data_IF_691982640025
#
_entry.id   IF_691982640025
#
_cell.length_a   1.000
_cell.length_b   1.000
_cell.length_c   1.000
_cell.angle_alpha   90.00
_cell.angle_beta   90.00
_cell.angle_gamma   90.00
#
_symmetry.space_group_name_H-M   'P 1'
#
loop_
_entity.id
_entity.type
_entity.pdbx_description
1 polymer ?
#
# COMPACT_ATOMS: atom_id res chain seq x y z
N UNK A 1 -21.02 1.53 -3.29
CA UNK A 1 -20.95 0.79 -1.61
C UNK A 1 -19.11 0.67 -1.82
N UNK A 2 -18.96 1.06 -1.18
CA UNK A 2 -16.75 1.46 -0.42
C UNK A 2 -16.75 -0.01 0.26
N UNK A 3 -16.18 -0.84 -0.78
CA UNK A 3 -16.00 -2.10 -0.54
C UNK A 3 -14.15 -1.80 0.75
N UNK A 4 -14.70 -1.56 1.64
CA UNK A 4 -13.63 -1.32 3.17
C UNK A 4 -12.38 -2.65 3.02
N UNK A 5 -11.64 -2.24 2.59
CA UNK A 5 -10.31 -2.94 2.49
C UNK A 5 -10.32 -3.24 4.32
N UNK A 6 -10.01 -4.93 4.13
CA UNK A 6 -9.62 -5.75 5.55
C UNK A 6 -8.25 -6.24 5.58
N UNK A 7 -7.96 -6.21 6.92
CA UNK A 7 -6.50 -6.64 7.12
C UNK A 7 -6.59 -8.49 6.40
N UNK A 8 -5.42 -9.20 5.95
CA UNK A 8 -5.99 -10.18 5.45
C UNK A 8 -6.08 -10.19 4.36
N UNK A 9 -6.97 -9.34 3.57
CA UNK A 9 -7.36 -9.23 2.02
C UNK A 9 -5.97 -9.23 1.10
N UNK A 10 -6.22 -10.51 -0.04
CA UNK A 10 -5.40 -9.79 -0.91
C UNK A 10 -5.90 -8.89 -1.95
N UNK A 11 -4.85 -7.78 -2.39
CA UNK A 11 -4.70 -6.97 -3.09
C UNK A 11 -4.40 -6.57 -4.71
N UNK A 12 -4.05 -5.86 -5.22
CA UNK A 12 -3.77 -6.00 -6.01
C UNK A 12 -3.51 -4.11 -6.62
N UNK A 13 -2.34 -3.67 -7.21
CA UNK A 13 -1.92 -2.18 -7.25
C UNK A 13 -2.89 -2.16 -8.54
N UNK A 14 -3.37 -0.79 -8.72
CA UNK A 14 -3.98 -0.43 -9.83
C UNK A 14 -3.55 0.81 -10.23
N UNK A 15 -3.21 1.70 -9.04
CA UNK A 15 -2.58 3.13 -9.52
C UNK A 15 -1.14 3.43 -8.55
N UNK A 16 -0.29 4.05 -9.38
CA UNK A 16 0.83 4.28 -8.21
C UNK A 16 0.52 5.46 -7.73
N UNK A 17 1.10 5.58 -6.51
CA UNK A 17 0.65 7.10 -5.83
C UNK A 17 1.99 7.73 -5.97
N UNK A 18 2.32 9.02 -5.97
CA UNK A 18 3.50 9.93 -6.29
C UNK A 18 4.60 9.77 -5.13
N UNK A 19 4.57 8.94 -3.92
CA UNK A 19 5.13 8.26 -3.12
C UNK A 19 4.66 7.15 -2.40
N UNK A 20 5.63 6.24 -1.79
CA UNK A 20 5.47 5.64 -1.00
C UNK A 20 6.02 5.20 0.52
N UNK A 21 5.64 4.68 1.30
CA UNK A 21 6.61 4.40 2.82
C UNK A 21 6.75 2.90 2.84
N UNK A 22 7.85 2.71 2.91
CA UNK A 22 8.60 1.47 3.40
C UNK A 22 8.42 1.29 4.81
N UNK A 23 8.00 -0.42 5.36
CA UNK A 23 7.80 -0.56 6.76
C UNK A 23 9.10 -0.85 7.24
N UNK A 24 10.48 -0.74 6.94
CA UNK A 24 12.10 -0.50 6.97
C UNK A 24 12.10 -0.15 8.65
N UNK A 25 13.10 0.13 9.37
CA UNK A 25 13.37 0.24 10.69
C UNK A 25 13.56 1.69 10.97
N UNK A 26 14.28 2.50 9.36
CA UNK A 26 13.74 4.15 9.29
C UNK A 26 13.24 4.44 8.28
N UNK A 27 11.81 4.62 8.04
CA UNK A 27 10.84 4.85 7.37
C UNK A 27 10.79 6.13 6.55
N UNK A 28 11.18 5.56 5.17
CA UNK A 28 11.30 6.81 4.31
C UNK A 28 10.54 6.93 2.99
N UNK A 29 9.86 8.40 2.68
CA UNK A 29 9.35 7.92 1.63
C UNK A 29 10.67 7.77 0.01
N UNK A 30 9.73 6.72 -0.36
CA UNK A 30 10.26 6.50 -1.37
C UNK A 30 9.92 6.53 -2.93
N UNK A 31 10.26 6.72 -4.11
CA UNK A 31 9.68 6.95 -5.43
C UNK A 31 8.86 5.64 -5.41
N UNK A 32 7.90 5.80 -6.22
CA UNK A 32 6.76 4.62 -6.69
C UNK A 32 7.40 3.60 -7.63
N UNK A 33 8.43 3.51 -8.12
CA UNK A 33 9.58 2.43 -8.72
C UNK A 33 9.78 1.53 -7.80
N UNK A 34 9.45 1.70 -6.39
CA UNK A 34 9.66 0.13 -5.71
C UNK A 34 8.66 -0.74 -5.35
N UNK A 35 7.31 -0.34 -6.29
CA UNK A 35 6.08 -1.35 -6.63
C UNK A 35 5.50 -1.15 -7.97
N UNK A 36 5.20 -2.00 -8.43
CA UNK A 36 4.91 -2.04 -9.88
C UNK A 36 2.91 -2.24 -9.92
N UNK A 37 2.09 -1.22 -11.29
CA UNK A 37 0.80 -1.81 -11.45
C UNK A 37 0.45 -3.11 -11.68
N UNK A 38 -0.05 -3.84 -11.30
CA UNK A 38 -0.64 -5.37 -11.45
C UNK A 38 -0.20 -6.32 -10.39
N UNK A 39 1.00 -5.58 -9.44
CA UNK A 39 1.91 -5.92 -8.37
C UNK A 39 0.55 -6.85 -7.19
N UNK A 40 0.51 -8.14 -6.56
CA UNK A 40 -0.65 -8.50 -5.87
C UNK A 40 0.24 -8.30 -4.18
N UNK A 41 -0.55 -8.31 -3.17
CA UNK A 41 -0.18 -8.08 -1.64
C UNK A 41 -1.02 -7.85 -0.71
N UNK A 42 -0.94 -8.25 0.31
CA UNK A 42 -2.09 -8.45 1.35
C UNK A 42 -1.40 -7.82 2.54
N UNK A 43 -3.25 -7.18 2.80
CA UNK A 43 -3.30 -5.74 3.89
C UNK A 43 -2.99 -6.21 5.24
N UNK A 44 -1.59 -5.81 5.60
CA UNK A 44 -1.42 -6.40 7.34
C UNK A 44 -1.58 -5.17 8.03
N UNK A 45 -1.79 -3.81 7.47
CA UNK A 45 -2.79 -3.09 8.87
C UNK A 45 -3.08 -1.66 8.35
N UNK A 46 -3.92 -1.31 8.76
CA UNK A 46 -5.33 -0.17 8.49
C UNK A 46 -5.01 1.07 9.59
N UNK A 47 -4.15 2.25 9.00
CA UNK A 47 -4.14 3.43 10.22
C UNK A 47 -5.16 4.27 9.03
N UNK A 48 -6.38 4.75 9.45
CA UNK A 48 -7.19 5.84 9.08
C UNK A 48 -6.47 7.28 9.40
N UNK A 49 -5.95 8.16 7.99
CA UNK A 49 -5.63 9.32 8.60
C UNK A 49 -6.65 10.03 9.57
N UNK A 50 -6.36 10.78 10.82
CA UNK A 50 -7.22 11.37 11.68
C UNK A 50 -7.93 12.70 10.88
#
# INVERSE_FOLDING_TARGET
MSTEFKVGDRVRVIKLPPYVKTAEPMPMLRPPEVIHIGEEGVILDRRPGG
#
